data_IF_755660824931
#
_entry.id   IF_755660824931
#
_cell.length_a   1.000
_cell.length_b   1.000
_cell.length_c   1.000
_cell.angle_alpha   90.00
_cell.angle_beta   90.00
_cell.angle_gamma   90.00
#
_symmetry.space_group_name_H-M   'P 1'
#
loop_
_entity.id
_entity.type
_entity.pdbx_description
1 polymer ?
#
# COMPACT_ATOMS: atom_id res chain seq x y z
N UNK A 1 4.40 7.36 -14.18
CA UNK A 1 4.89 8.01 -12.83
C UNK A 1 6.43 8.21 -12.75
N UNK A 2 6.78 9.16 -12.40
CA UNK A 2 8.39 9.43 -12.43
C UNK A 2 8.43 8.15 -11.09
N UNK A 3 9.62 7.42 -11.31
CA UNK A 3 9.85 6.74 -9.71
C UNK A 3 10.48 7.25 -8.97
N UNK A 4 11.12 8.48 -9.17
CA UNK A 4 12.14 9.49 -8.26
C UNK A 4 11.11 10.15 -7.63
N UNK A 5 9.46 9.70 -7.74
CA UNK A 5 8.59 10.75 -7.02
C UNK A 5 7.88 9.87 -5.38
N UNK A 6 8.29 8.51 -5.99
CA UNK A 6 8.00 7.41 -5.16
C UNK A 6 8.71 7.35 -4.20
N UNK A 7 8.81 8.29 -2.74
CA UNK A 7 9.04 8.65 -1.40
C UNK A 7 7.96 8.11 -0.50
N UNK A 8 9.02 7.28 0.75
CA UNK A 8 8.16 7.30 1.89
C UNK A 8 7.08 8.59 2.32
N UNK A 9 7.44 9.69 1.98
CA UNK A 9 7.18 10.75 2.82
C UNK A 9 5.76 11.71 1.44
N UNK A 10 5.76 10.96 0.60
CA UNK A 10 5.20 10.83 -1.06
C UNK A 10 3.94 11.25 -0.79
N UNK A 11 2.56 12.03 -0.41
CA UNK A 11 0.98 11.90 -0.27
C UNK A 11 0.90 11.15 -1.80
N UNK A 12 -0.24 10.20 -1.68
CA UNK A 12 -0.71 9.19 -2.90
C UNK A 12 -1.64 9.83 -3.35
N UNK A 13 -2.28 11.12 -3.06
CA UNK A 13 -2.76 11.82 -3.78
C UNK A 13 -1.73 12.52 -4.89
N UNK A 14 -0.51 13.13 -4.61
CA UNK A 14 0.25 13.55 -5.56
C UNK A 14 1.16 12.72 -6.59
N UNK A 15 0.31 11.28 -5.81
CA UNK A 15 1.10 10.33 -7.20
C UNK A 15 0.03 9.80 -7.71
N UNK A 16 -1.31 10.59 -7.75
CA UNK A 16 -2.46 10.36 -8.50
C UNK A 16 -2.88 8.73 -8.44
N UNK A 17 -2.32 8.59 -7.33
CA UNK A 17 -3.34 7.01 -6.51
C UNK A 17 -5.07 7.27 -5.67
N UNK A 18 -5.93 6.97 -6.92
CA UNK A 18 -7.17 7.53 -6.34
C UNK A 18 -7.87 6.18 -5.79
N UNK A 19 -8.90 6.14 -5.50
CA UNK A 19 -9.52 4.88 -4.75
C UNK A 19 -9.62 3.79 -5.29
N UNK A 20 -9.39 3.59 -6.63
CA UNK A 20 -9.73 2.19 -7.27
C UNK A 20 -8.29 1.91 -7.32
N UNK A 21 -7.47 3.15 -7.50
CA UNK A 21 -6.05 2.62 -7.98
C UNK A 21 -5.17 1.68 -6.91
N UNK A 22 -5.47 2.63 -5.58
CA UNK A 22 -5.04 2.17 -4.34
C UNK A 22 -5.80 0.67 -3.94
N UNK A 23 -7.37 0.15 -4.12
CA UNK A 23 -7.85 -0.99 -4.35
C UNK A 23 -6.65 -1.95 -4.97
N UNK A 24 -6.41 -1.62 -6.31
CA UNK A 24 -5.82 -2.34 -7.53
C UNK A 24 -4.20 -2.45 -6.67
N UNK A 25 -3.62 -1.97 -6.11
CA UNK A 25 -2.02 -1.90 -5.74
C UNK A 25 -2.50 -2.67 -4.23
N UNK A 26 -3.62 -2.71 -3.54
CA UNK A 26 -3.60 -3.39 -2.25
C UNK A 26 -3.54 -5.03 -3.05
N UNK A 27 -4.40 -5.36 -4.20
CA UNK A 27 -4.74 -6.54 -4.24
C UNK A 27 -3.09 -7.59 -5.12
N UNK A 28 -2.56 -6.18 -5.63
CA UNK A 28 -1.67 -6.37 -6.10
C UNK A 28 -0.46 -6.81 -5.23
N UNK A 29 -0.11 -5.96 -4.05
CA UNK A 29 0.42 -6.70 -3.01
C UNK A 29 0.26 -7.84 -2.17
N UNK A 30 -0.98 -8.16 -2.18
CA UNK A 30 -1.73 -9.04 -2.08
C UNK A 30 -0.94 -10.74 -2.48
N UNK A 31 -0.96 -10.49 -3.76
CA UNK A 31 -0.93 -11.46 -5.01
C UNK A 31 0.70 -11.92 -4.89
N UNK A 32 1.46 -10.62 -4.97
CA UNK A 32 3.22 -10.59 -5.15
C UNK A 32 3.52 -11.04 -3.69
N UNK A 33 2.86 -10.90 -2.42
CA UNK A 33 3.65 -11.46 -1.05
C UNK A 33 2.71 -12.37 -0.56
N UNK A 34 1.83 -13.13 -1.34
CA UNK A 34 1.52 -14.23 -0.53
C UNK A 34 0.06 -13.75 0.42
N UNK A 35 -0.15 -12.44 0.98
CA UNK A 35 -1.32 -12.27 1.80
C UNK A 35 -2.32 -11.76 1.57
N UNK A 36 -3.24 -11.43 2.85
CA UNK A 36 -4.32 -11.16 3.07
C UNK A 36 -4.56 -9.81 3.65
N UNK A 37 -4.97 -8.59 2.69
CA UNK A 37 -5.00 -7.11 3.54
C UNK A 37 -6.45 -7.38 4.19
N UNK A 38 -6.95 -6.86 5.34
CA UNK A 38 -8.22 -6.37 5.49
C UNK A 38 -8.47 -5.06 4.93
N UNK A 39 -10.12 -5.53 4.84
CA UNK A 39 -10.44 -4.08 3.99
C UNK A 39 -10.74 -3.27 5.05
N UNK A 40 -11.02 -3.51 6.19
CA UNK A 40 -11.16 -2.29 7.03
C UNK A 40 -9.93 -1.33 7.18
N UNK A 41 -9.00 -1.46 6.51
CA UNK A 41 -7.81 -0.94 7.31
C UNK A 41 -7.95 0.68 6.70
N UNK A 42 -7.32 1.75 7.64
CA UNK A 42 -7.26 3.26 7.42
C UNK A 42 -6.55 3.46 5.99
N UNK A 43 -7.41 4.38 5.20
CA UNK A 43 -6.81 4.96 4.03
C UNK A 43 -5.79 5.50 4.60
N UNK A 44 -4.42 4.56 3.59
CA UNK A 44 -3.24 5.57 3.84
C UNK A 44 -3.59 6.92 3.01
N UNK A 45 -2.38 7.76 3.89
CA UNK A 45 -2.22 9.16 2.95
C UNK A 45 -0.77 9.35 2.20
N UNK A 46 0.25 8.62 2.91
CA UNK A 46 1.70 8.88 2.14
C UNK A 46 1.91 7.22 1.97
N UNK A 47 2.70 7.07 0.80
CA UNK A 47 3.60 5.96 0.41
C UNK A 47 4.30 4.73 1.97
N UNK A 48 4.87 5.86 3.03
CA UNK A 48 5.43 4.90 4.30
C UNK A 48 3.63 4.79 4.73
N UNK A 49 2.79 5.13 5.29
CA UNK A 49 1.51 4.98 5.26
C UNK A 49 1.29 3.46 5.39
N UNK A 50 1.45 3.33 4.04
CA UNK A 50 0.55 2.22 3.11
C UNK A 50 1.84 1.04 3.24
N UNK A 51 2.98 1.51 3.32
CA UNK A 51 4.29 0.12 3.59
C UNK A 51 4.26 0.02 4.88
N UNK A 52 3.76 0.44 5.93
CA UNK A 52 3.28 0.44 7.26
C UNK A 52 1.81 -0.47 7.23
N UNK A 53 1.15 -0.56 6.47
CA UNK A 53 -0.27 -1.23 6.77
C UNK A 53 0.33 -2.62 6.12
N UNK A 54 1.32 -2.54 5.35
CA UNK A 54 1.75 -3.71 4.18
C UNK A 54 2.60 -4.82 5.23
N UNK A 55 3.46 -3.97 5.84
CA UNK A 55 4.58 -4.55 7.09
C UNK A 55 4.25 -5.40 8.15
N UNK A 56 3.09 -4.87 8.87
CA UNK A 56 2.19 -5.53 9.20
C UNK A 56 1.70 -6.19 9.35
N UNK A 57 0.81 -6.31 8.01
CA UNK A 57 0.42 -7.80 7.70
C UNK A 57 1.02 -9.28 7.23
N UNK A 58 2.53 -8.76 6.62
CA UNK A 58 3.41 -9.61 6.48
C UNK A 58 4.30 -10.15 7.40
N UNK A 59 4.31 -9.08 8.49
CA UNK A 59 4.98 -9.63 9.56
C UNK A 59 4.19 -10.71 10.75
N UNK A 60 3.05 -10.30 10.14
CA UNK A 60 1.91 -11.40 11.07
C UNK A 60 2.08 -12.90 10.24
N UNK A 61 1.81 -12.64 8.73
CA UNK A 61 1.72 -14.20 8.11
C UNK A 61 3.10 -14.85 8.09
N UNK A 62 3.64 -14.89 9.27
CA UNK A 62 5.44 -15.95 9.00
C UNK A 62 4.76 -17.07 9.52
N UNK A 63 3.89 -17.71 9.32
CA UNK A 63 4.16 -19.51 9.48
C UNK A 63 4.89 -20.00 7.91
#
# INVERSE_FOLDING_TARGET
MDPARVTPEALLEELKVDSLMLLELLFEFEDRLGVKIPQDIPRPKTVGDLLGIVDKVTAGHGV
#
